data_IF_978205233686
#
_entry.id   IF_978205233686
#
_cell.length_a   1.000
_cell.length_b   1.000
_cell.length_c   1.000
_cell.angle_alpha   90.00
_cell.angle_beta   90.00
_cell.angle_gamma   90.00
#
_symmetry.space_group_name_H-M   'P 1'
#
loop_
_entity.id
_entity.type
_entity.pdbx_description
1 polymer ?
#
# COMPACT_ATOMS: atom_id res chain seq x y z
N UNK A 1 -3.96 -73.15 21.99
CA UNK A 1 -3.34 -72.11 21.21
C UNK A 1 -2.30 -72.69 20.20
N UNK A 2 -3.52 -72.90 18.95
CA UNK A 2 -2.24 -73.64 17.40
C UNK A 2 -1.95 -72.37 16.71
N UNK A 3 -1.06 -72.14 16.48
CA UNK A 3 -0.50 -71.24 15.00
C UNK A 3 -0.74 -71.97 13.39
N UNK A 4 -1.73 -71.22 12.90
CA UNK A 4 -2.30 -70.86 12.16
C UNK A 4 -1.08 -71.26 10.92
N UNK A 5 -1.48 -72.12 9.96
CA UNK A 5 0.08 -72.11 8.94
C UNK A 5 -0.43 -71.73 7.48
N UNK A 6 -0.13 -70.36 7.00
CA UNK A 6 -0.21 -69.97 5.72
C UNK A 6 0.41 -70.45 4.57
N UNK A 7 -0.37 -71.19 3.83
CA UNK A 7 -0.08 -71.78 2.11
C UNK A 7 0.67 -71.16 1.71
N UNK A 8 1.73 -71.58 1.14
CA UNK A 8 2.50 -71.39 0.44
C UNK A 8 1.23 -71.30 -1.52
N UNK A 9 1.37 -70.57 -1.84
CA UNK A 9 0.98 -70.56 -3.19
C UNK A 9 2.06 -70.40 -4.46
N UNK A 10 2.54 -71.47 -4.98
CA UNK A 10 3.71 -71.19 -5.90
C UNK A 10 2.97 -70.55 -6.93
N UNK A 11 3.68 -69.43 -7.22
CA UNK A 11 3.41 -68.56 -8.96
C UNK A 11 4.37 -69.29 -10.36
N UNK A 12 3.59 -69.65 -10.80
CA UNK A 12 4.26 -70.51 -12.60
C UNK A 12 4.55 -68.52 -12.96
N UNK A 13 5.72 -68.60 -13.83
CA UNK A 13 5.82 -67.70 -14.49
C UNK A 13 5.36 -67.98 -15.65
N UNK A 14 4.88 -66.81 -16.01
CA UNK A 14 4.37 -66.66 -17.60
C UNK A 14 5.22 -66.21 -18.30
N UNK A 15 5.21 -66.67 -19.57
CA UNK A 15 6.36 -66.26 -20.55
C UNK A 15 5.80 -65.17 -21.22
N UNK A 16 6.31 -64.61 -21.93
CA UNK A 16 7.00 -64.02 -22.98
C UNK A 16 6.30 -62.22 -23.73
N UNK A 17 5.98 -60.97 -22.65
CA UNK A 17 5.98 -60.43 -23.38
C UNK A 17 7.28 -59.11 -23.79
N UNK A 18 7.36 -59.22 -24.91
CA UNK A 18 8.79 -58.13 -25.27
C UNK A 18 8.47 -56.47 -24.42
N UNK A 19 9.50 -56.15 -24.09
CA UNK A 19 9.41 -54.92 -23.60
C UNK A 19 9.59 -53.70 -24.53
N UNK A 20 9.04 -53.21 -25.62
CA UNK A 20 8.55 -52.48 -26.42
C UNK A 20 8.44 -50.97 -26.48
N UNK A 21 7.49 -50.83 -25.47
CA UNK A 21 7.11 -49.30 -25.10
C UNK A 21 7.70 -48.78 -24.06
N UNK A 22 8.40 -49.17 -23.53
CA UNK A 22 9.58 -48.00 -23.02
C UNK A 22 10.33 -46.67 -23.91
N UNK A 23 10.74 -47.38 -24.88
CA UNK A 23 11.75 -46.48 -25.31
C UNK A 23 10.84 -45.15 -25.79
N UNK A 24 9.54 -45.77 -26.47
CA UNK A 24 8.90 -44.63 -27.58
C UNK A 24 8.51 -43.23 -26.58
N UNK A 25 8.52 -43.74 -25.64
CA UNK A 25 7.79 -42.56 -24.46
C UNK A 25 8.43 -41.70 -24.00
N UNK A 26 9.77 -42.04 -23.61
CA UNK A 26 11.20 -41.44 -23.69
C UNK A 26 11.38 -40.59 -24.69
N UNK A 27 11.49 -40.76 -25.67
CA UNK A 27 11.78 -40.53 -27.19
C UNK A 27 10.67 -38.74 -27.36
N UNK A 28 9.49 -38.99 -26.90
CA UNK A 28 8.46 -37.99 -27.02
C UNK A 28 8.65 -37.00 -26.06
N UNK A 29 9.65 -37.43 -24.66
CA UNK A 29 9.63 -36.08 -23.87
C UNK A 29 10.88 -35.42 -24.36
N UNK A 30 12.08 -35.48 -25.50
CA UNK A 30 13.16 -34.76 -25.44
C UNK A 30 12.61 -34.19 -26.61
N UNK A 31 11.74 -33.60 -27.27
CA UNK A 31 11.88 -32.56 -27.72
C UNK A 31 10.49 -30.78 -27.62
N UNK A 32 10.54 -30.86 -26.42
CA UNK A 32 10.37 -30.06 -26.31
C UNK A 32 10.77 -28.77 -26.98
N UNK A 33 10.44 -28.14 -27.78
CA UNK A 33 10.71 -26.92 -28.77
C UNK A 33 11.58 -25.62 -27.59
N UNK A 34 12.64 -24.81 -28.12
CA UNK A 34 13.25 -23.52 -27.49
C UNK A 34 11.89 -23.05 -27.15
N UNK A 35 10.86 -22.99 -28.44
CA UNK A 35 9.67 -22.11 -27.49
C UNK A 35 9.39 -22.14 -26.69
N UNK A 36 8.79 -23.69 -26.56
CA UNK A 36 8.19 -23.84 -25.53
C UNK A 36 8.54 -23.93 -24.13
N UNK A 37 10.15 -24.18 -24.25
CA UNK A 37 10.93 -23.74 -23.19
C UNK A 37 11.03 -22.66 -23.10
N UNK A 38 10.90 -21.47 -23.79
CA UNK A 38 10.83 -20.26 -23.31
C UNK A 38 9.29 -19.36 -22.98
N UNK A 39 8.17 -19.97 -23.24
CA UNK A 39 6.86 -20.29 -23.16
C UNK A 39 6.65 -20.75 -21.78
N UNK A 40 7.33 -22.23 -21.09
CA UNK A 40 7.34 -22.44 -19.90
C UNK A 40 8.04 -21.67 -19.08
N UNK A 41 9.36 -21.30 -19.47
CA UNK A 41 9.91 -20.20 -18.37
C UNK A 41 9.45 -18.77 -18.20
N UNK A 42 8.77 -18.16 -19.23
CA UNK A 42 7.67 -17.30 -18.98
C UNK A 42 6.73 -17.45 -18.16
N UNK A 43 5.91 -18.64 -18.27
CA UNK A 43 4.85 -19.01 -16.77
C UNK A 43 5.09 -19.36 -15.77
N UNK A 44 6.44 -19.91 -15.33
CA UNK A 44 7.19 -20.18 -14.14
C UNK A 44 8.14 -18.61 -13.73
N UNK A 45 7.60 -17.57 -14.32
CA UNK A 45 7.95 -16.11 -13.94
C UNK A 45 6.76 -15.54 -12.84
N UNK A 46 6.71 -15.47 -11.36
CA UNK A 46 5.81 -15.41 -10.67
C UNK A 46 5.33 -14.25 -10.30
N UNK A 47 6.40 -13.28 -10.71
CA UNK A 47 6.54 -11.93 -10.64
C UNK A 47 5.52 -11.07 -11.85
N UNK A 48 5.22 -11.89 -13.21
CA UNK A 48 4.88 -11.19 -14.06
C UNK A 48 3.23 -11.74 -14.33
N UNK A 49 3.25 -12.61 -13.44
CA UNK A 49 1.03 -12.87 -12.72
C UNK A 49 1.07 -12.12 -12.04
N UNK A 50 1.80 -11.65 -10.78
CA UNK A 50 0.98 -10.68 -9.80
C UNK A 50 0.81 -8.87 -10.40
N UNK A 51 -0.26 -8.97 -9.96
CA UNK A 51 -1.19 -7.64 -9.89
C UNK A 51 -0.99 -6.74 -8.68
N UNK A 52 -1.58 -5.78 -8.86
CA UNK A 52 -1.42 -4.47 -7.76
C UNK A 52 -2.80 -4.22 -7.77
N UNK A 53 -3.50 -4.76 -5.97
CA UNK A 53 -4.29 -4.48 -5.21
C UNK A 53 -4.28 -3.35 -4.64
N UNK A 54 -5.01 -2.09 -4.43
CA UNK A 54 -5.50 -1.04 -3.42
C UNK A 54 -6.24 -1.94 -2.57
N UNK A 55 -5.41 -1.10 -1.07
CA UNK A 55 -6.00 -1.68 0.04
C UNK A 55 -6.94 -0.79 0.56
N UNK A 56 -8.41 -1.03 0.38
CA UNK A 56 -9.13 0.42 1.06
C UNK A 56 -9.87 -0.06 2.80
N UNK A 57 -10.41 0.71 3.28
CA UNK A 57 -10.76 0.92 4.78
C UNK A 57 -12.13 0.33 5.05
N UNK A 58 -12.64 0.14 5.84
CA UNK A 58 -13.85 -0.24 6.05
C UNK A 58 -15.30 0.52 5.31
N UNK A 59 -16.37 0.44 4.95
CA UNK A 59 -16.93 1.37 4.87
C UNK A 59 -17.29 2.28 5.65
N UNK A 60 -17.38 1.53 6.74
CA UNK A 60 -18.07 2.49 7.93
C UNK A 60 -17.11 2.33 9.27
N UNK A 61 -15.71 3.40 9.78
CA UNK A 61 -16.53 4.71 9.87
C UNK A 61 -15.42 5.47 8.67
N UNK A 62 -14.89 4.74 7.61
CA UNK A 62 -13.78 5.63 6.98
C UNK A 62 -13.99 6.34 5.30
N UNK A 63 -15.28 5.53 4.97
CA UNK A 63 -15.76 5.53 3.77
C UNK A 63 -14.96 5.03 2.16
N UNK A 64 -14.48 4.06 2.68
CA UNK A 64 -13.54 3.15 2.07
C UNK A 64 -12.17 3.45 1.01
N UNK A 65 -11.49 4.81 2.43
CA UNK A 65 -10.77 5.34 2.29
C UNK A 65 -9.32 4.60 2.17
N UNK A 66 -8.62 4.96 1.06
CA UNK A 66 -7.32 3.92 0.65
C UNK A 66 -6.12 4.08 1.41
N UNK A 67 -5.97 2.58 2.11
CA UNK A 67 -4.92 2.43 3.54
C UNK A 67 -3.31 2.34 2.44
N UNK A 68 -3.38 1.50 1.69
CA UNK A 68 -2.15 1.22 0.93
C UNK A 68 -2.26 0.65 -0.37
N UNK A 69 -0.89 -0.21 -1.03
CA UNK A 69 -0.90 -1.48 -2.07
C UNK A 69 -0.57 -2.64 -1.75
N UNK A 70 -0.97 -3.84 -1.97
CA UNK A 70 -0.18 -5.24 -1.54
C UNK A 70 -0.35 -6.02 -3.23
N UNK A 71 0.25 -6.64 -3.41
CA UNK A 71 0.43 -7.43 -4.15
C UNK A 71 0.56 -8.73 -4.34
N UNK A 72 -0.27 -9.33 -5.55
CA UNK A 72 -1.16 -10.47 -5.24
C UNK A 72 -1.44 -11.42 -6.92
N UNK A 73 -0.93 -12.50 -6.90
CA UNK A 73 -1.32 -13.47 -8.07
C UNK A 73 -2.50 -13.46 -8.12
N UNK A 74 -3.46 -13.69 -7.60
CA UNK A 74 -5.02 -14.09 -7.08
C UNK A 74 -5.56 -13.61 -6.21
N UNK A 75 -7.18 -13.17 -6.29
CA UNK A 75 -7.82 -12.67 -5.00
C UNK A 75 -6.96 -13.93 -3.74
N UNK A 76 -7.80 -14.79 -4.10
CA UNK A 76 -7.39 -16.35 -3.26
C UNK A 76 -6.38 -16.04 -2.11
N UNK A 77 -5.07 -15.02 -2.58
CA UNK A 77 -3.70 -14.99 -2.13
C UNK A 77 -4.01 -13.92 -1.20
N UNK A 78 -5.06 -12.91 -1.52
CA UNK A 78 -5.23 -11.45 -0.80
C UNK A 78 -6.13 -11.41 0.35
N UNK A 79 -7.33 -12.48 -0.12
CA UNK A 79 -8.39 -12.83 1.23
C UNK A 79 -7.55 -13.02 2.03
N UNK A 80 -7.83 -12.77 3.57
CA UNK A 80 -7.55 -13.25 4.88
C UNK A 80 -6.02 -12.12 5.37
N UNK A 81 -5.78 -11.77 4.45
CA UNK A 81 -4.34 -10.69 4.51
C UNK A 81 -4.86 -9.62 5.82
N UNK A 82 -3.41 -9.65 6.76
CA UNK A 82 -3.99 -8.27 7.72
C UNK A 82 -2.70 -7.33 7.73
N UNK A 83 -3.13 -6.26 6.78
CA UNK A 83 -2.69 -5.02 6.59
C UNK A 83 -2.53 -4.20 8.46
N UNK A 84 -1.13 -3.95 8.71
CA UNK A 84 -1.13 -2.68 9.69
C UNK A 84 -0.19 -1.28 9.33
N UNK A 85 -1.09 -0.85 9.99
CA UNK A 85 0.02 0.72 9.66
C UNK A 85 -0.49 1.70 11.27
N UNK A 86 0.10 2.65 11.37
CA UNK A 86 0.28 3.57 12.00
C UNK A 86 -0.73 4.54 11.79
N UNK A 87 -1.41 4.64 13.05
CA UNK A 87 -3.21 5.64 13.23
C UNK A 87 -2.10 7.24 12.50
N UNK A 88 -0.80 7.62 12.48
CA UNK A 88 -0.19 8.66 12.12
C UNK A 88 -0.23 8.34 10.42
N UNK A 89 0.58 7.61 9.86
CA UNK A 89 -0.07 7.24 8.71
C UNK A 89 -1.70 7.31 7.82
N UNK A 90 -2.45 6.90 8.50
CA UNK A 90 -3.87 7.14 8.34
C UNK A 90 -4.68 8.72 8.49
N UNK A 91 -4.35 9.14 9.66
CA UNK A 91 -4.73 10.40 9.85
C UNK A 91 -3.87 11.62 9.85
N UNK A 92 -2.60 11.60 9.79
CA UNK A 92 -1.80 12.35 9.58
C UNK A 92 -1.15 12.76 10.85
N UNK A 93 -2.00 12.26 11.81
CA UNK A 93 -1.95 12.97 13.25
C UNK A 93 -0.47 12.66 14.01
N UNK A 94 0.34 13.18 14.18
CA UNK A 94 1.68 12.67 14.78
C UNK A 94 1.85 12.19 16.08
N UNK A 95 0.88 12.58 16.98
CA UNK A 95 0.80 12.60 18.42
C UNK A 95 0.09 11.05 18.23
N UNK A 96 -0.14 10.31 17.55
CA UNK A 96 -1.23 8.65 17.47
C UNK A 96 -0.08 8.05 17.20
N UNK A 97 1.24 8.12 16.59
CA UNK A 97 2.33 7.37 16.30
C UNK A 97 2.34 5.83 16.49
N UNK A 98 1.95 5.82 17.91
CA UNK A 98 2.29 5.19 18.75
C UNK A 98 0.93 3.91 18.39
N UNK A 99 -0.03 4.44 18.16
CA UNK A 99 -1.65 3.44 17.73
C UNK A 99 -1.28 2.84 16.10
N UNK A 100 -1.19 1.56 16.32
CA UNK A 100 -1.36 0.72 15.11
C UNK A 100 -3.08 -0.07 15.09
N UNK A 101 -3.05 0.02 13.70
CA UNK A 101 -4.52 -0.10 13.72
C UNK A 101 -4.19 -1.66 12.55
N UNK A 102 -5.02 -2.56 12.96
CA UNK A 102 -4.84 -3.71 12.06
C UNK A 102 -6.38 -3.62 11.30
N UNK A 103 -6.07 -3.93 10.17
CA UNK A 103 -6.90 -4.03 9.01
C UNK A 103 -6.99 -5.64 8.49
N UNK A 104 -7.88 -6.47 7.96
CA UNK A 104 -7.85 -7.89 7.51
C UNK A 104 -9.14 -7.61 6.13
N UNK A 105 -7.99 -8.02 5.01
CA UNK A 105 -9.21 -8.41 3.87
C UNK A 105 -9.48 -9.33 4.11
N UNK A 106 -11.07 -8.77 3.89
CA UNK A 106 -12.24 -9.93 3.58
C UNK A 106 -12.99 -10.52 1.92
N UNK A 107 -12.55 -9.02 1.14
CA UNK A 107 -12.77 -9.13 -0.03
C UNK A 107 -12.46 -8.12 -0.95
N UNK A 108 -12.50 -8.87 -2.31
CA UNK A 108 -11.65 -8.22 -3.30
C UNK A 108 -12.75 -8.03 -4.74
N UNK A 109 -12.74 -6.96 -4.92
CA UNK A 109 -13.46 -6.26 -6.16
C UNK A 109 -12.67 -5.67 -6.96
N UNK A 110 -12.45 -6.46 -8.04
CA UNK A 110 -11.43 -5.91 -9.23
C UNK A 110 -10.23 -5.98 -8.67
N UNK A 111 -9.26 -4.53 -8.74
CA UNK A 111 -8.33 -4.32 -7.98
C UNK A 111 -8.07 -3.76 -6.23
N UNK A 112 -9.58 -3.64 -6.29
CA UNK A 112 -9.71 -3.45 -4.82
C UNK A 112 -9.87 -4.47 -3.96
N UNK A 113 -9.41 -4.12 -2.64
CA UNK A 113 -9.09 -5.27 -1.69
C UNK A 113 -9.58 -4.39 -0.18
N UNK A 114 -11.27 -4.76 -0.46
CA UNK A 114 -11.87 -4.73 0.89
C UNK A 114 -11.50 -5.19 2.11
N UNK A 115 -11.43 -4.27 3.38
CA UNK A 115 -10.85 -4.56 4.48
C UNK A 115 -11.96 -4.36 5.75
N UNK A 116 -12.01 -5.38 6.52
CA UNK A 116 -12.20 -5.33 8.13
C UNK A 116 -11.69 -4.93 9.13
N UNK A 117 -12.28 -3.87 10.03
CA UNK A 117 -11.22 -3.50 11.01
C UNK A 117 -10.98 -4.68 12.16
N UNK A 118 -10.26 -5.47 12.14
CA UNK A 118 -9.76 -6.03 13.15
C UNK A 118 -9.84 -5.84 14.41
N UNK A 119 -8.86 -4.30 15.01
CA UNK A 119 -8.81 -3.53 16.13
C UNK A 119 -7.29 -3.05 15.57
N UNK A 120 -6.76 -2.32 16.69
CA UNK A 120 -5.59 -1.97 17.27
C UNK A 120 -5.02 -2.24 18.09
N UNK A 121 -3.53 -1.72 18.37
CA UNK A 121 -2.35 -2.08 19.34
C UNK A 121 -1.60 -0.97 19.76
N UNK A 122 -0.91 -1.07 20.50
CA UNK A 122 -0.02 0.28 20.87
C UNK A 122 1.35 -0.78 20.85
N UNK A 123 2.03 0.35 20.38
CA UNK A 123 3.47 -0.46 19.95
C UNK A 123 3.70 -0.21 21.63
N UNK A 124 5.10 -1.62 22.26
CA UNK A 124 5.36 -1.89 22.98
C UNK A 124 6.01 -0.81 23.68
N UNK A 125 6.94 -0.23 22.97
CA UNK A 125 8.26 0.59 23.41
C UNK A 125 6.81 1.93 24.12
N UNK A 126 6.16 2.22 23.63
CA UNK A 126 5.00 3.13 24.64
C UNK A 126 4.65 2.83 25.25
N UNK A 127 3.99 1.77 25.61
CA UNK A 127 3.74 1.32 26.46
C UNK A 127 4.81 0.89 27.61
N UNK A 128 5.66 0.47 27.54
CA UNK A 128 7.17 -0.07 28.58
C UNK A 128 7.39 1.74 28.88
N UNK A 129 7.21 2.56 28.49
CA UNK A 129 7.79 4.05 28.61
C UNK A 129 7.02 4.69 29.75
N UNK A 130 5.78 4.14 29.74
CA UNK A 130 4.67 4.64 30.37
C UNK A 130 4.46 3.67 31.76
N UNK A 131 5.49 2.80 32.01
CA UNK A 131 5.30 1.96 33.07
C UNK A 131 6.62 2.21 33.77
N UNK A 132 6.66 2.67 34.76
CA UNK A 132 8.14 3.12 35.86
C UNK A 132 7.54 2.63 36.79
N UNK A 133 9.11 2.41 37.69
CA UNK A 133 9.12 2.02 39.11
C UNK A 133 8.22 3.08 39.56
N UNK A 134 8.21 2.54 41.17
CA UNK A 134 7.11 3.44 42.37
C UNK A 134 5.88 3.69 41.78
N UNK A 135 5.09 3.35 40.46
CA UNK A 135 3.90 3.58 39.85
C UNK A 135 2.87 2.06 40.24
N UNK A 136 1.64 2.41 40.28
CA UNK A 136 0.77 1.06 40.00
C UNK A 136 0.37 0.52 38.53
N UNK A 137 0.86 -0.26 38.23
CA UNK A 137 -0.12 -0.78 37.25
C UNK A 137 -1.16 -1.37 37.19
N UNK A 138 -2.51 -0.97 36.69
CA UNK A 138 -3.61 -1.78 36.47
C UNK A 138 -4.17 -2.31 35.11
N UNK A 139 -3.65 -3.42 35.24
CA UNK A 139 -4.62 -4.45 33.70
C UNK A 139 -5.74 -4.69 33.40
N UNK A 140 -6.68 -5.12 32.80
CA UNK A 140 -7.80 -5.70 32.69
C UNK A 140 -7.96 -6.27 31.19
N UNK A 141 -9.21 -7.15 31.24
CA UNK A 141 -9.11 -7.87 29.73
C UNK A 141 -11.03 -8.09 29.90
N UNK A 142 -11.32 -6.92 29.01
CA UNK A 142 -13.41 -6.76 28.83
C UNK A 142 -13.43 -7.60 27.88
N UNK A 143 -14.53 -8.66 27.41
CA UNK A 143 -15.26 -8.69 26.04
C UNK A 143 -16.36 -7.79 26.29
N UNK A 144 -16.66 -6.92 25.22
CA UNK A 144 -17.95 -6.25 25.30
C UNK A 144 -18.98 -6.67 23.88
N UNK A 145 -20.39 -6.24 24.08
CA UNK A 145 -20.42 -6.58 22.90
C UNK A 145 -21.29 -5.14 22.76
N UNK A 146 -21.37 -4.54 21.38
CA UNK A 146 -22.02 -3.51 20.63
C UNK A 146 -23.15 -3.81 20.70
N UNK A 147 -24.19 -2.60 20.14
CA UNK A 147 -25.74 -2.85 19.65
C UNK A 147 -25.59 -3.02 18.25
N UNK A 148 -24.82 -3.66 17.48
CA UNK A 148 -24.29 -4.20 15.89
C UNK A 148 -24.27 -5.73 16.36
N UNK A 149 -23.75 -5.94 17.86
CA UNK A 149 -24.13 -7.19 17.65
C UNK A 149 -22.47 -8.13 17.70
N UNK A 150 -21.21 -7.59 17.24
CA UNK A 150 -20.10 -7.18 17.82
C UNK A 150 -19.20 -7.56 18.60
N UNK A 151 -18.48 -8.43 19.08
CA UNK A 151 -18.07 -9.11 20.22
C UNK A 151 -16.54 -8.43 20.06
N UNK A 152 -15.92 -7.86 20.78
CA UNK A 152 -15.03 -7.26 20.56
C UNK A 152 -13.89 -7.05 22.57
N UNK A 153 -13.20 -7.55 22.35
CA UNK A 153 -12.23 -7.97 23.65
C UNK A 153 -10.92 -6.42 24.04
N UNK A 154 -11.71 -5.94 24.60
CA UNK A 154 -10.61 -4.96 25.07
C UNK A 154 -9.68 -4.79 26.46
N UNK A 155 -8.65 -4.14 26.26
CA UNK A 155 -7.63 -4.37 27.27
C UNK A 155 -6.91 -3.36 27.67
N UNK A 156 -7.75 -2.51 28.87
CA UNK A 156 -7.69 -1.30 29.31
C UNK A 156 -6.36 -1.33 30.13
N UNK A 157 -5.01 -0.22 30.28
CA UNK A 157 -4.32 -0.10 30.83
C UNK A 157 -3.98 1.37 31.55
N UNK A 158 -4.05 1.38 32.84
CA UNK A 158 -4.23 2.48 33.64
C UNK A 158 -2.83 2.13 35.07
N UNK A 159 -2.46 3.43 34.27
CA UNK A 159 -1.28 4.13 35.08
C UNK A 159 -1.54 5.00 36.64
N UNK A 160 -1.25 4.58 37.91
CA UNK A 160 -1.54 5.38 38.72
C UNK A 160 -0.41 6.44 39.15
N UNK A 161 -0.69 7.29 39.69
CA UNK A 161 0.65 8.28 40.29
C UNK A 161 1.60 7.84 41.21
N UNK A 162 1.07 6.85 41.98
CA UNK A 162 2.01 6.29 43.01
C UNK A 162 1.48 5.13 43.12
N UNK A 163 2.45 3.96 43.50
CA UNK A 163 1.82 2.53 43.92
C UNK A 163 0.56 2.69 44.59
N UNK A 164 -0.43 1.29 44.27
CA UNK A 164 -1.33 1.44 45.03
C UNK A 164 -1.40 0.10 45.66
N UNK A 165 -2.83 -0.30 46.81
CA UNK A 165 -2.96 -1.31 47.10
C UNK A 165 -3.87 -2.26 46.12
N UNK A 166 -3.80 -3.68 46.89
CA UNK A 166 -4.47 -4.46 45.69
C UNK A 166 -5.74 -4.41 45.94
N UNK A 167 -6.48 -3.66 46.79
CA UNK A 167 -8.38 -3.61 46.93
C UNK A 167 -8.75 -2.89 45.78
N UNK A 168 -7.96 -1.65 46.18
CA UNK A 168 -7.97 -0.44 45.41
C UNK A 168 -7.68 -0.39 43.32
N UNK A 169 -6.63 -1.25 43.53
CA UNK A 169 -6.74 -2.03 41.74
C UNK A 169 -7.73 -2.55 41.42
N UNK A 170 -8.21 -3.52 42.27
CA UNK A 170 -9.50 -4.00 42.12
C UNK A 170 -10.76 -3.25 41.89
N UNK A 171 -11.05 -2.30 42.67
CA UNK A 171 -12.36 -0.98 42.25
C UNK A 171 -11.70 -0.14 41.12
N UNK A 172 -10.94 -0.20 40.50
CA UNK A 172 -10.32 0.92 39.66
C UNK A 172 -10.85 -0.18 38.11
N UNK A 173 -10.32 -1.53 38.50
CA UNK A 173 -10.81 -2.18 37.31
C UNK A 173 -12.55 -2.73 37.21
N UNK A 174 -13.35 -2.81 38.45
CA UNK A 174 -14.37 -2.61 38.42
C UNK A 174 -15.19 -1.82 37.80
N UNK A 175 -14.62 -0.53 37.92
CA UNK A 175 -14.97 0.46 37.38
C UNK A 175 -14.80 1.31 36.40
N UNK A 176 -13.48 0.94 35.77
CA UNK A 176 -13.46 0.89 34.35
C UNK A 176 -14.29 -0.16 33.28
N UNK A 177 -14.29 -1.27 34.09
CA UNK A 177 -15.14 -2.36 33.14
C UNK A 177 -16.34 -1.69 32.97
N UNK A 178 -17.36 -1.37 34.30
CA UNK A 178 -18.61 -1.28 33.73
C UNK A 178 -18.44 0.17 33.11
N UNK A 179 -17.82 1.13 32.79
CA UNK A 179 -17.50 2.57 31.77
C UNK A 179 -17.84 2.09 30.43
N UNK A 180 -16.75 0.82 30.18
CA UNK A 180 -16.08 0.04 29.01
C UNK A 180 -17.77 -0.47 28.30
N UNK A 181 -18.12 -1.64 29.16
CA UNK A 181 -19.57 -2.32 29.10
C UNK A 181 -20.84 -1.32 28.54
N UNK A 182 -20.81 -0.29 29.36
CA UNK A 182 -21.65 0.79 29.31
C UNK A 182 -21.56 1.46 27.82
N UNK A 183 -20.47 2.19 27.35
CA UNK A 183 -20.18 2.29 26.32
C UNK A 183 -20.95 1.79 25.23
N UNK A 184 -19.86 0.78 25.15
CA UNK A 184 -20.28 -0.45 23.83
C UNK A 184 -21.51 -0.66 23.74
N UNK A 185 -22.42 -0.75 24.74
CA UNK A 185 -23.57 -1.40 24.49
C UNK A 185 -24.92 -0.16 24.12
N UNK A 186 -24.78 1.18 24.29
CA UNK A 186 -24.94 2.34 23.59
C UNK A 186 -24.61 2.77 22.66
N UNK A 187 -23.73 2.19 22.03
CA UNK A 187 -22.75 2.84 20.38
C UNK A 187 -22.79 1.07 19.55
N UNK A 188 -22.90 1.97 18.46
CA UNK A 188 -22.77 0.69 17.08
C UNK A 188 -20.59 0.66 17.17
N UNK A 189 -20.52 -0.66 16.49
CA UNK A 189 -18.94 -0.86 16.47
C UNK A 189 -18.08 0.20 15.78
N UNK A 190 -18.57 1.06 14.58
CA UNK A 190 -17.93 2.17 14.10
C UNK A 190 -18.25 3.05 15.13
N UNK A 191 -18.72 3.41 16.01
CA UNK A 191 -18.44 4.54 16.84
C UNK A 191 -17.54 4.07 17.97
N UNK A 192 -17.16 2.99 18.17
CA UNK A 192 -16.56 2.70 19.26
C UNK A 192 -15.26 2.97 18.82
N UNK A 193 -15.30 2.16 17.18
CA UNK A 193 -13.70 2.25 17.15
C UNK A 193 -12.94 3.60 16.40
N UNK A 194 -14.24 4.83 16.62
CA UNK A 194 -13.91 6.31 16.18
C UNK A 194 -13.17 6.52 17.77
N UNK A 195 -14.35 6.39 18.77
CA UNK A 195 -14.52 6.87 20.14
C UNK A 195 -12.86 6.04 20.04
N UNK A 196 -12.05 4.99 20.25
CA UNK A 196 -11.23 4.13 21.06
C UNK A 196 -9.95 4.66 19.80
N UNK A 197 -10.04 5.50 18.49
CA UNK A 197 -8.94 6.29 17.75
C UNK A 197 -9.27 7.68 18.51
N UNK A 198 -9.53 8.14 18.74
CA UNK A 198 -9.98 9.26 19.21
C UNK A 198 -9.60 9.87 20.43
N UNK A 199 -9.25 8.62 21.47
CA UNK A 199 -9.31 8.80 22.59
C UNK A 199 -10.37 9.04 24.12
N UNK A 200 -11.68 9.33 22.94
CA UNK A 200 -13.38 9.83 24.18
C UNK A 200 -13.09 8.53 25.08
N UNK A 201 -13.06 7.66 24.64
CA UNK A 201 -13.50 6.17 25.87
C UNK A 201 -12.05 6.26 26.51
N UNK A 202 -11.28 6.54 26.68
CA UNK A 202 -9.80 6.42 27.28
C UNK A 202 -10.05 8.16 28.23
N UNK A 203 -10.56 9.33 28.08
CA UNK A 203 -10.67 10.41 28.76
C UNK A 203 -11.94 9.87 29.82
N UNK A 204 -13.55 9.32 29.19
CA UNK A 204 -14.38 8.86 30.10
C UNK A 204 -14.16 7.50 30.95
N UNK A 205 -12.87 6.93 30.84
CA UNK A 205 -12.42 5.89 31.58
C UNK A 205 -11.56 6.13 32.77
N UNK A 206 -10.84 7.18 32.51
CA UNK A 206 -10.28 8.06 33.46
C UNK A 206 -10.85 9.35 34.45
N UNK A 207 -11.85 10.06 33.66
CA UNK A 207 -12.75 10.65 34.65
C UNK A 207 -13.85 9.63 35.79
N UNK A 208 -13.78 8.53 35.10
CA UNK A 208 -14.66 7.87 36.14
C UNK A 208 -13.58 6.95 36.95
N UNK A 209 -12.38 6.51 36.84
CA UNK A 209 -11.68 6.21 38.17
C UNK A 209 -10.84 7.11 38.60
N UNK A 210 -10.55 8.26 38.33
CA UNK A 210 -10.14 9.44 39.12
C UNK A 210 -10.56 9.37 40.54
N UNK A 211 -11.98 9.13 40.40
CA UNK A 211 -13.08 9.71 41.87
C UNK A 211 -12.23 8.40 42.55
N UNK A 212 -11.77 7.51 42.09
CA UNK A 212 -11.32 6.01 43.14
C UNK A 212 -9.62 7.06 43.65
N UNK A 213 -8.87 7.47 42.55
CA UNK A 213 -7.71 6.97 42.63
C UNK A 213 -6.82 7.98 41.83
N UNK A 214 -5.91 9.20 41.97
CA UNK A 214 -5.12 9.89 41.16
C UNK A 214 -4.45 9.10 39.84
N UNK A 215 -5.05 9.14 38.54
CA UNK A 215 -4.09 8.56 37.56
C UNK A 215 -3.20 9.33 36.89
N UNK A 216 -2.42 8.24 36.22
CA UNK A 216 -1.35 9.40 35.09
C UNK A 216 -1.81 9.43 34.19
N UNK A 217 -1.97 8.44 33.58
CA UNK A 217 -2.28 7.96 32.03
C UNK A 217 -2.91 6.70 32.31
N UNK A 218 -4.54 6.48 31.26
CA UNK A 218 -5.25 6.02 30.91
C UNK A 218 -5.14 5.14 29.26
N UNK A 219 -5.13 4.29 29.31
CA UNK A 219 -5.13 3.94 27.38
C UNK A 219 -5.56 2.56 27.70
N UNK A 220 -6.18 2.42 26.34
CA UNK A 220 -6.53 1.04 26.03
C UNK A 220 -5.97 0.52 24.76
N UNK A 221 -4.81 -0.27 25.35
CA UNK A 221 -3.59 -0.54 24.45
C UNK A 221 -3.45 -1.84 23.66
N UNK A 222 -4.84 -2.13 23.55
CA UNK A 222 -5.13 -3.46 22.51
C UNK A 222 -6.85 -3.66 21.97
N UNK A 223 -7.41 -3.91 21.24
CA UNK A 223 -8.76 -4.01 21.11
C UNK A 223 -8.37 -5.21 20.09
N UNK A 224 -9.49 -6.14 20.33
CA UNK A 224 -9.50 -7.39 18.93
C UNK A 224 -10.98 -7.74 18.65
N UNK A 225 -11.40 -7.48 17.70
CA UNK A 225 -13.09 -8.12 17.23
C UNK A 225 -12.49 -9.92 17.47
N UNK A 226 -13.16 -10.20 18.01
CA UNK A 226 -13.76 -11.88 18.50
C UNK A 226 -14.24 -12.68 17.72
N UNK A 227 -15.80 -11.45 17.34
CA UNK A 227 -17.05 -12.01 16.57
C UNK A 227 -17.33 -10.72 15.59
N UNK A 228 -17.64 -11.29 14.33
CA UNK A 228 -18.20 -10.01 13.49
C UNK A 228 -19.89 -10.21 13.99
N UNK A 229 -20.62 -8.81 13.95
CA UNK A 229 -22.05 -8.54 13.98
C UNK A 229 -22.58 -8.44 12.78
N UNK A 230 -23.54 -7.84 12.44
CA UNK A 230 -24.29 -7.09 11.44
C UNK A 230 -23.71 -6.09 11.00
N UNK A 231 -23.52 -6.18 9.66
CA UNK A 231 -22.35 -4.91 8.97
C UNK A 231 -23.66 -4.00 8.67
N UNK A 232 -23.45 -2.81 9.04
CA UNK A 232 -24.23 -1.33 8.69
C UNK A 232 -24.24 -1.03 6.87
N UNK A 233 -25.28 -1.22 6.31
CA UNK A 233 -25.74 -0.59 4.94
C UNK A 233 -25.39 0.50 4.34
N UNK A 234 -25.49 1.55 5.62
CA UNK A 234 -25.26 3.22 4.63
C UNK A 234 -23.80 3.72 4.87
N UNK A 235 -24.02 4.78 3.54
CA UNK A 235 -22.93 5.16 3.21
C UNK A 235 -22.49 5.30 2.19
N UNK A 236 -21.15 5.73 1.18
CA UNK A 236 -20.98 5.92 0.16
C UNK A 236 -20.84 4.25 -0.50
N UNK A 237 -21.45 4.31 -1.70
CA UNK A 237 -21.22 3.32 -2.52
C UNK A 237 -19.66 2.90 -2.82
N UNK A 238 -19.10 1.81 -3.25
CA UNK A 238 -17.43 1.67 -3.72
C UNK A 238 -17.33 2.49 -5.34
N UNK A 239 -18.34 2.73 -6.15
CA UNK A 239 -18.44 3.10 -7.54
C UNK A 239 -18.58 4.58 -7.46
N UNK A 240 -19.38 5.00 -6.24
CA UNK A 240 -19.54 6.46 -5.86
C UNK A 240 -18.01 7.08 -5.75
N UNK A 241 -17.31 6.17 -4.91
CA UNK A 241 -15.78 7.06 -4.50
C UNK A 241 -14.72 6.77 -5.37
N UNK A 242 -15.16 5.42 -6.32
CA UNK A 242 -14.23 5.49 -7.56
C UNK A 242 -14.71 6.52 -8.34
N UNK A 243 -15.83 7.36 -8.69
CA UNK A 243 -16.28 8.49 -9.67
C UNK A 243 -15.67 9.84 -8.66
N UNK A 244 -15.90 10.25 -7.66
CA UNK A 244 -15.07 10.72 -7.07
C UNK A 244 -13.70 11.38 -6.89
N UNK A 245 -12.86 10.12 -7.36
CA UNK A 245 -11.44 9.96 -6.64
C UNK A 245 -10.79 10.27 -8.20
N UNK A 246 -11.90 10.01 -9.30
CA UNK A 246 -11.43 10.06 -10.59
C UNK A 246 -11.93 11.48 -10.99
N UNK A 247 -12.44 12.54 -10.98
CA UNK A 247 -12.89 13.51 -10.67
C UNK A 247 -11.76 14.83 -9.48
N UNK A 248 -11.17 14.21 -8.54
CA UNK A 248 -10.24 14.32 -8.03
C UNK A 248 -8.50 14.48 -8.92
N UNK A 249 -8.58 13.39 -9.59
CA UNK A 249 -7.22 12.96 -9.79
C UNK A 249 -7.41 14.16 -11.27
N UNK A 250 -8.78 14.47 -12.12
CA UNK A 250 -8.64 15.03 -13.38
C UNK A 250 -8.23 16.37 -13.01
N UNK A 251 -9.25 16.80 -11.95
CA UNK A 251 -8.77 18.56 -11.34
C UNK A 251 -7.13 18.56 -11.00
N UNK A 252 -6.69 17.60 -10.26
CA UNK A 252 -5.33 17.55 -9.83
C UNK A 252 -4.30 17.78 -11.20
N UNK A 253 -4.86 17.13 -12.29
CA UNK A 253 -3.89 16.90 -13.92
C UNK A 253 -4.24 18.27 -13.91
N UNK A 254 -5.71 18.98 -14.08
CA UNK A 254 -6.21 20.38 -14.47
C UNK A 254 -5.19 21.40 -14.26
N UNK A 255 -5.21 21.57 -12.82
CA UNK A 255 -4.47 22.30 -12.08
C UNK A 255 -3.09 22.73 -12.25
N UNK A 256 -1.96 21.31 -12.21
CA UNK A 256 -0.92 20.79 -12.88
C UNK A 256 -0.61 21.64 -14.28
N UNK A 257 -1.66 20.82 -14.73
CA UNK A 257 -1.33 21.51 -16.55
C UNK A 257 -1.44 23.27 -16.50
N UNK A 258 -2.10 23.59 -15.28
CA UNK A 258 -2.73 25.36 -15.66
C UNK A 258 -1.48 25.89 -15.17
N UNK A 259 -0.76 25.60 -14.14
CA UNK A 259 0.49 25.85 -13.23
C UNK A 259 1.75 25.80 -13.94
N UNK A 260 1.47 24.54 -14.92
CA UNK A 260 2.45 24.25 -15.86
C UNK A 260 2.97 25.25 -16.80
N UNK A 261 1.51 26.06 -17.54
CA UNK A 261 0.85 26.95 -18.66
C UNK A 261 1.20 27.90 -18.17
N UNK A 262 0.96 28.61 -17.06
CA UNK A 262 1.11 29.95 -16.09
C UNK A 262 2.73 29.63 -16.26
N UNK A 263 3.64 29.15 -16.06
CA UNK A 263 5.10 28.83 -15.62
C UNK A 263 6.10 29.24 -16.66
N UNK A 264 5.09 28.37 -17.81
CA UNK A 264 5.52 28.95 -19.38
C UNK A 264 5.63 29.87 -19.75
N UNK A 265 4.04 30.90 -19.82
CA UNK A 265 3.69 32.01 -20.08
C UNK A 265 4.89 33.08 -19.01
N UNK A 266 5.13 33.00 -17.85
CA UNK A 266 6.13 34.23 -17.15
C UNK A 266 7.24 33.49 -17.79
N UNK A 267 7.91 32.64 -18.32
CA UNK A 267 9.38 32.31 -18.63
C UNK A 267 9.05 32.94 -20.18
N UNK A 268 8.25 32.79 -20.80
CA UNK A 268 8.40 33.57 -22.20
C UNK A 268 7.50 35.64 -22.12
N UNK A 269 7.27 35.37 -20.80
CA UNK A 269 6.59 36.98 -20.75
C UNK A 269 8.55 37.77 -20.52
N UNK A 270 9.14 36.93 -19.74
CA UNK A 270 10.53 37.26 -19.15
C UNK A 270 11.59 37.56 -20.65
N UNK A 271 11.66 36.32 -21.39
CA UNK A 271 12.03 36.61 -22.62
C UNK A 271 11.99 38.04 -23.60
N UNK A 272 10.86 38.23 -23.27
CA UNK A 272 10.14 39.50 -24.13
C UNK A 272 10.28 41.21 -23.71
N UNK A 273 11.04 41.02 -22.43
CA UNK A 273 11.13 42.46 -21.59
C UNK A 273 12.94 42.63 -22.41
N UNK A 274 13.46 41.16 -22.25
CA UNK A 274 15.02 41.96 -22.79
C UNK A 274 15.05 42.57 -23.96
N UNK A 275 14.01 42.36 -25.19
CA UNK A 275 14.43 42.25 -26.34
C UNK A 275 13.78 43.72 -26.72
N UNK A 276 13.52 44.32 -25.67
CA UNK A 276 12.75 45.98 -26.29
C UNK A 276 13.94 47.16 -25.47
N UNK A 277 15.14 47.10 -26.47
CA UNK A 277 15.79 48.51 -26.57
C UNK A 277 17.06 48.37 -27.87
N UNK A 278 16.39 48.09 -28.52
CA UNK A 278 17.00 48.64 -30.19
C UNK A 278 15.70 48.82 -31.45
N UNK A 279 15.15 49.58 -31.48
CA UNK A 279 15.71 50.37 -33.28
C UNK A 279 14.00 49.81 -34.34
N UNK A 280 12.75 50.23 -34.01
CA UNK A 280 12.69 51.25 -34.94
C UNK A 280 12.59 50.20 -36.50
N UNK A 281 11.55 49.55 -36.94
CA UNK A 281 11.05 49.78 -38.03
C UNK A 281 10.00 48.85 -38.32
N UNK A 282 9.19 49.32 -39.43
CA UNK A 282 7.91 48.80 -39.62
C UNK A 282 8.16 47.79 -40.93
N UNK A 283 7.05 46.30 -40.63
CA UNK A 283 6.33 46.22 -42.16
C UNK A 283 5.51 45.32 -41.35
N UNK A 284 3.83 45.25 -41.81
CA UNK A 284 2.36 44.51 -41.89
C UNK A 284 3.05 43.38 -42.40
N UNK A 285 2.01 42.17 -42.09
CA UNK A 285 1.61 41.34 -42.86
C UNK A 285 0.72 40.68 -42.37
N UNK A 286 -0.31 40.74 -42.41
CA UNK A 286 -1.87 39.38 -42.01
C UNK A 286 -1.48 38.37 -42.78
N UNK A 287 -1.98 37.36 -42.09
CA UNK A 287 -3.25 36.37 -42.48
C UNK A 287 -3.17 34.76 -41.53
N UNK A 288 -4.15 35.17 -40.95
CA UNK A 288 -5.35 33.95 -40.75
C UNK A 288 -4.65 32.37 -40.71
N UNK A 289 -5.02 31.74 -39.67
CA UNK A 289 -6.19 30.56 -39.59
C UNK A 289 -5.30 29.32 -39.79
N UNK A 290 -5.64 28.60 -38.76
CA UNK A 290 -6.54 27.11 -38.44
C UNK A 290 -6.01 25.46 -38.51
N UNK A 291 -6.32 25.03 -38.54
CA UNK A 291 -5.32 23.88 -37.98
C UNK A 291 -5.88 22.56 -38.73
N UNK A 292 -5.06 21.54 -38.36
CA UNK A 292 -5.29 20.53 -38.42
C UNK A 292 -4.26 19.13 -38.17
N UNK A 293 -4.47 18.18 -37.72
CA UNK A 293 -4.44 16.88 -37.50
C UNK A 293 -3.80 16.20 -37.90
N UNK A 294 -2.46 14.94 -37.04
CA UNK A 294 -2.61 13.73 -37.26
C UNK A 294 -1.70 13.06 -38.32
N UNK A 295 -0.96 12.28 -37.70
CA UNK A 295 0.10 11.15 -38.31
C UNK A 295 0.79 10.56 -38.90
N UNK A 296 1.76 9.79 -37.63
CA UNK A 296 2.55 8.65 -38.33
C UNK A 296 3.95 8.84 -39.11
N UNK A 297 4.70 8.50 -38.49
CA UNK A 297 6.22 8.03 -38.85
C UNK A 297 6.45 7.26 -40.32
N UNK A 298 7.60 6.87 -40.91
CA UNK A 298 8.78 6.84 -40.74
C UNK A 298 9.79 7.38 -41.98
N UNK A 299 10.90 7.25 -41.54
CA UNK A 299 12.24 7.04 -42.06
C UNK A 299 12.44 7.36 -43.24
N UNK A 300 14.43 8.37 -43.37
CA UNK A 300 15.12 7.66 -44.42
C UNK A 300 15.87 8.75 -44.15
N UNK A 301 17.31 8.61 -44.12
CA UNK A 301 18.52 9.19 -44.68
C UNK A 301 18.92 10.53 -45.12
N UNK A 302 19.29 10.88 -45.34
CA UNK A 302 20.92 11.72 -45.41
C UNK A 302 21.95 12.11 -44.37
N UNK A 303 22.85 11.58 -44.39
CA UNK A 303 24.46 12.31 -43.92
C UNK A 303 25.12 13.08 -45.12
N UNK A 304 26.26 13.96 -44.80
CA UNK A 304 27.05 14.61 -44.14
C UNK A 304 26.97 16.21 -44.45
N UNK A 305 27.12 16.96 -43.39
CA UNK A 305 28.15 17.83 -43.49
C UNK A 305 28.79 18.08 -42.34
N UNK A 306 30.16 18.32 -42.60
CA UNK A 306 31.23 19.21 -41.46
C UNK A 306 30.52 20.72 -41.20
N UNK A 307 30.43 20.96 -40.22
CA UNK A 307 31.32 22.54 -39.80
C UNK A 307 31.68 22.60 -38.05
N UNK A 308 32.27 23.05 -37.66
CA UNK A 308 32.95 23.49 -36.53
C UNK A 308 31.99 24.12 -35.28
N UNK A 309 32.76 23.93 -34.37
CA UNK A 309 32.03 24.48 -33.27
C UNK A 309 31.00 24.19 -32.67
N UNK A 310 30.57 22.94 -31.81
CA UNK A 310 29.79 22.89 -31.24
C UNK A 310 29.99 22.68 -30.07
N UNK A 311 29.47 23.65 -28.57
CA UNK A 311 29.67 23.81 -27.36
C UNK A 311 29.34 22.36 -26.74
N UNK A 312 29.76 21.20 -26.42
CA UNK A 312 29.91 20.39 -26.06
C UNK A 312 29.40 20.16 -24.50
N UNK A 313 30.13 20.92 -23.77
CA UNK A 313 29.82 21.67 -22.51
C UNK A 313 28.48 21.32 -22.27
N UNK A 314 27.35 22.49 -22.88
CA UNK A 314 26.05 22.04 -22.50
C UNK A 314 25.34 21.24 -22.78
N UNK A 315 25.94 20.27 -23.61
CA UNK A 315 25.26 18.79 -24.20
C UNK A 315 24.95 17.76 -23.06
N UNK A 316 24.07 17.24 -22.56
CA UNK A 316 23.61 16.11 -21.85
C UNK A 316 24.79 14.56 -22.20
N UNK A 317 24.64 13.74 -21.16
CA UNK A 317 25.22 12.74 -21.19
C UNK A 317 24.71 11.88 -22.21
N UNK A 318 23.53 11.71 -22.74
CA UNK A 318 22.96 10.84 -23.61
C UNK A 318 23.39 11.25 -24.93
N UNK A 319 23.01 12.76 -25.43
CA UNK A 319 23.13 13.18 -26.61
C UNK A 319 24.41 13.35 -26.80
N UNK A 320 26.00 13.25 -26.16
CA UNK A 320 27.00 12.95 -26.41
C UNK A 320 27.54 11.64 -26.51
N UNK A 321 26.86 10.68 -26.11
CA UNK A 321 26.45 9.32 -26.17
C UNK A 321 26.08 8.79 -27.39
N UNK A 322 25.05 9.69 -27.81
CA UNK A 322 24.94 8.99 -29.57
C UNK A 322 25.74 9.64 -30.34
N UNK A 323 26.38 10.94 -30.35
CA UNK A 323 27.30 11.55 -30.89
C UNK A 323 28.72 10.57 -31.15
N UNK A 324 29.11 9.99 -30.36
CA UNK A 324 30.03 8.68 -30.06
C UNK A 324 30.12 7.56 -30.85
N UNK A 325 28.49 7.54 -30.80
CA UNK A 325 28.05 6.46 -31.87
C UNK A 325 27.54 6.70 -32.92
N UNK A 326 27.42 7.99 -33.36
CA UNK A 326 27.60 7.94 -34.98
C UNK A 326 28.93 8.31 -35.16
N UNK A 327 29.67 8.18 -34.88
CA UNK A 327 31.10 8.67 -35.07
C UNK A 327 32.14 7.47 -34.57
N UNK A 328 31.12 5.86 -34.23
CA UNK A 328 31.94 5.12 -34.07
C UNK A 328 33.18 5.02 -33.10
N UNK A 329 32.88 6.08 -32.21
CA UNK A 329 33.81 5.61 -30.95
C UNK A 329 33.14 5.31 -29.43
N UNK A 330 34.24 4.61 -28.74
CA UNK A 330 33.71 4.32 -27.39
C UNK A 330 32.92 5.25 -26.86
N UNK A 331 31.65 4.68 -26.33
CA UNK A 331 31.01 5.47 -25.63
C UNK A 331 30.64 5.09 -23.50
N UNK A 332 31.89 4.86 -23.26
CA UNK A 332 32.12 4.84 -21.76
C UNK A 332 32.53 5.30 -21.25
N UNK A 333 31.97 6.39 -20.45
CA UNK A 333 33.28 7.01 -19.36
C UNK A 333 32.28 8.33 -19.18
N UNK A 334 33.16 9.33 -17.84
CA UNK A 334 32.86 10.59 -17.29
C UNK A 334 32.08 11.42 -18.66
N UNK A 335 30.96 12.39 -18.51
CA UNK A 335 30.93 13.32 -19.06
C UNK A 335 32.41 14.06 -19.75
N UNK A 336 33.39 14.66 -19.11
CA UNK A 336 34.58 14.98 -19.43
C UNK A 336 35.39 14.15 -20.12
N UNK A 337 35.62 12.82 -20.15
CA UNK A 337 35.78 11.91 -20.75
C UNK A 337 35.12 11.64 -22.69
N UNK A 338 34.33 11.73 -22.48
CA UNK A 338 32.95 11.62 -23.48
C UNK A 338 33.05 13.18 -24.99
N UNK A 339 33.37 14.12 -24.08
CA UNK A 339 33.77 15.63 -24.78
C UNK A 339 35.27 15.96 -25.23
N UNK A 340 36.22 14.93 -24.87
CA UNK A 340 37.78 14.84 -24.75
C UNK A 340 37.81 14.03 -26.20
N UNK A 341 37.17 12.75 -26.40
CA UNK A 341 36.89 12.00 -27.38
C UNK A 341 36.03 12.60 -28.89
N UNK A 342 35.12 13.11 -28.51
CA UNK A 342 34.94 14.21 -29.50
C UNK A 342 35.44 15.56 -30.00
N UNK A 343 36.28 15.77 -29.30
CA UNK A 343 37.32 16.92 -29.71
C UNK A 343 38.74 16.29 -30.26
N UNK A 344 38.45 15.08 -30.28
CA UNK A 344 40.03 13.93 -30.90
C UNK A 344 39.20 13.83 -32.34
#
# INVERSE_FOLDING_TARGET
MRPIQIGEVSRQPASGVAPARHTELNDMAKKISAKARAAARKQRDKWKTKRWYTIRAPRHPWDFKRIGETIGESDEHIIGRVYEMTQQEFDGNFSKMHVVMRFRVTECVGQDALTTFIGHHHQTDHTRRQIRRYRGKVDDVVDVVTTDGYLVRMKPLIITQQRVQTSVKQDMRTRARDIIIAFCAKNTYSDVQRALLDGKLEDEIEKGVKSIYPVRSVAVRKSQLLQEGVVASDGPTLDEIHAQEERQAAELKAKKAAALAAAMAEEAGEMDEEADDDGDEAVEAEAEAEPVQEEAAPAEEAAPADDAGADYDSMTVAELKELLKAAGKPVSGKKADLIARLNE
#
